data_IF_830754092005
#
_entry.id   IF_830754092005
#
_cell.length_a   1.000
_cell.length_b   1.000
_cell.length_c   1.000
_cell.angle_alpha   90.00
_cell.angle_beta   90.00
_cell.angle_gamma   90.00
#
_symmetry.space_group_name_H-M   'P 1'
#
loop_
_entity.id
_entity.type
_entity.pdbx_description
1 polymer ?
#
# COMPACT_ATOMS: atom_id res chain seq x y z
N UNK A 1 4.49 2.68 22.86
CA UNK A 1 4.86 4.07 21.68
C UNK A 1 4.25 3.40 20.44
N UNK A 2 2.78 3.92 19.61
CA UNK A 2 2.31 3.78 18.37
C UNK A 2 3.72 3.56 17.00
N UNK A 3 3.49 2.76 16.12
CA UNK A 3 4.11 3.02 15.09
C UNK A 3 4.01 4.28 14.32
N UNK A 4 2.83 5.40 14.57
CA UNK A 4 2.45 5.70 14.06
C UNK A 4 2.70 7.20 14.41
N UNK A 5 3.23 7.31 15.82
CA UNK A 5 3.94 8.29 16.92
C UNK A 5 5.15 8.58 16.62
N UNK A 6 6.04 7.22 16.03
CA UNK A 6 7.26 7.45 15.63
C UNK A 6 7.56 8.30 14.63
N UNK A 7 6.51 8.49 13.58
CA UNK A 7 6.47 8.90 12.14
C UNK A 7 6.41 10.26 11.99
N UNK A 8 6.08 10.65 13.31
CA UNK A 8 5.64 12.17 13.18
C UNK A 8 6.71 13.47 12.96
N UNK A 9 8.01 12.93 13.10
CA UNK A 9 8.84 13.55 12.84
C UNK A 9 9.52 13.40 11.14
N UNK A 10 8.42 12.57 10.45
CA UNK A 10 8.74 12.90 9.11
C UNK A 10 8.10 13.88 8.45
N UNK A 11 8.85 14.79 7.81
CA UNK A 11 8.33 15.93 6.94
C UNK A 11 7.09 15.33 5.69
N UNK A 12 6.02 15.89 5.66
CA UNK A 12 4.89 15.70 4.98
C UNK A 12 5.09 16.44 3.54
N UNK A 13 4.48 15.71 2.86
CA UNK A 13 4.38 16.38 1.36
C UNK A 13 3.10 16.96 1.42
N UNK A 14 3.59 18.88 0.96
CA UNK A 14 2.37 19.87 0.79
C UNK A 14 1.57 19.56 -0.77
N UNK A 15 2.01 18.86 -1.62
CA UNK A 15 1.85 18.74 -3.08
C UNK A 15 0.26 18.24 -3.31
N UNK A 16 -0.62 18.26 -3.14
CA UNK A 16 -2.15 17.43 -3.93
C UNK A 16 -1.94 17.29 -5.40
N UNK A 17 -1.80 16.18 -5.38
CA UNK A 17 -1.43 15.34 -6.77
C UNK A 17 -3.10 14.71 -6.86
N UNK A 18 -4.21 15.81 -6.65
CA UNK A 18 -5.64 15.34 -6.49
C UNK A 18 -6.14 15.93 -8.24
N UNK A 19 -5.58 15.53 -9.10
CA UNK A 19 -6.14 16.26 -10.55
C UNK A 19 -7.24 15.60 -10.74
N UNK A 20 -8.53 16.25 -10.63
CA UNK A 20 -10.35 16.33 -10.75
C UNK A 20 -10.54 15.12 -11.57
N UNK A 21 -9.53 14.38 -12.33
CA UNK A 21 -9.65 13.31 -13.43
C UNK A 21 -9.16 12.07 -13.32
N UNK A 22 -8.27 12.01 -12.69
CA UNK A 22 -7.50 10.74 -12.23
C UNK A 22 -7.93 10.26 -11.07
N UNK A 23 -8.48 9.08 -11.19
CA UNK A 23 -9.41 8.01 -10.37
C UNK A 23 -8.70 7.01 -9.88
N UNK A 24 -8.15 7.09 -8.72
CA UNK A 24 -7.58 6.19 -7.79
C UNK A 24 -7.74 4.98 -8.12
N UNK A 25 -6.59 4.12 -8.45
CA UNK A 25 -6.78 2.71 -8.93
C UNK A 25 -6.82 1.95 -7.66
N UNK A 26 -7.97 1.40 -6.57
CA UNK A 26 -7.72 0.64 -5.58
C UNK A 26 -7.49 -0.40 -5.82
N UNK A 27 -8.11 -0.96 -6.57
CA UNK A 27 -8.17 -2.66 -6.90
C UNK A 27 -6.78 -2.96 -7.44
N UNK A 28 -6.77 -4.31 -7.90
CA UNK A 28 -5.31 -4.74 -8.05
C UNK A 28 -5.45 -5.88 -9.32
N UNK A 29 -5.32 -4.55 -10.71
CA UNK A 29 -5.59 -4.50 -11.71
C UNK A 29 -4.54 -3.55 -12.80
N UNK A 30 -3.20 -3.80 -11.68
CA UNK A 30 -2.07 -3.67 -12.84
C UNK A 30 -1.19 -4.94 -13.16
N UNK A 31 -1.05 -4.99 -14.19
CA UNK A 31 -0.43 -6.52 -15.11
C UNK A 31 0.96 -6.37 -14.28
N UNK A 32 1.10 -7.69 -14.11
CA UNK A 32 1.55 -8.86 -13.10
C UNK A 32 1.87 -8.72 -12.04
N UNK A 33 0.50 -8.11 -11.29
CA UNK A 33 -0.10 -8.09 -9.74
C UNK A 33 0.06 -9.91 -9.61
N UNK A 34 -0.61 -10.70 -10.06
CA UNK A 34 -0.48 -12.02 -9.58
C UNK A 34 0.57 -12.86 -9.54
N UNK A 35 0.92 -12.39 -11.14
CA UNK A 35 2.53 -13.23 -10.65
C UNK A 35 3.47 -12.86 -9.67
N UNK A 36 3.55 -11.07 -9.76
CA UNK A 36 4.57 -10.55 -8.45
C UNK A 36 3.86 -11.17 -6.94
N UNK A 37 2.93 -12.13 -7.12
CA UNK A 37 2.60 -12.31 -5.63
C UNK A 37 2.57 -13.47 -5.56
N UNK A 38 2.48 -14.41 -6.75
CA UNK A 38 3.46 -15.93 -6.76
C UNK A 38 4.88 -16.34 -6.74
N UNK A 39 5.12 -14.63 -6.76
CA UNK A 39 6.91 -14.53 -6.95
C UNK A 39 7.61 -14.26 -5.59
N UNK A 40 6.31 -13.53 -4.81
CA UNK A 40 6.50 -12.98 -3.28
C UNK A 40 6.24 -14.28 -2.54
N UNK A 41 5.13 -15.22 -2.74
CA UNK A 41 5.05 -16.47 -2.61
C UNK A 41 6.21 -17.60 -2.37
N UNK A 42 6.66 -17.44 -3.14
CA UNK A 42 7.97 -18.38 -3.08
C UNK A 42 8.86 -18.24 -2.65
N UNK A 43 9.15 -16.71 -2.16
CA UNK A 43 10.21 -16.68 -1.35
C UNK A 43 10.71 -16.99 0.01
N UNK A 44 11.49 -17.20 0.77
CA UNK A 44 11.80 -17.97 1.86
C UNK A 44 11.43 -16.43 2.73
N UNK A 45 10.55 -17.11 4.07
CA UNK A 45 10.13 -16.45 5.14
C UNK A 45 11.50 -15.96 5.98
N UNK A 46 11.56 -14.73 6.20
CA UNK A 46 12.85 -14.00 7.08
C UNK A 46 12.11 -13.46 8.25
N UNK A 47 11.48 -14.36 8.73
CA UNK A 47 10.74 -14.18 10.28
C UNK A 47 11.38 -12.65 11.11
N UNK A 48 12.49 -12.60 11.01
CA UNK A 48 13.09 -10.97 11.77
C UNK A 48 12.54 -9.72 11.00
N UNK A 49 12.50 -9.82 9.84
CA UNK A 49 11.90 -8.44 9.26
C UNK A 49 10.55 -9.13 9.55
N UNK A 50 9.84 -7.81 9.68
CA UNK A 50 8.23 -7.87 9.98
C UNK A 50 7.46 -6.85 9.33
N UNK A 51 8.28 -5.69 8.73
CA UNK A 51 7.28 -4.16 7.72
C UNK A 51 7.33 -4.61 6.23
N UNK A 52 5.90 -4.50 6.03
CA UNK A 52 5.21 -4.25 4.45
C UNK A 52 5.89 -2.42 4.58
N UNK A 53 6.41 -2.53 3.41
CA UNK A 53 5.86 -0.93 3.05
C UNK A 53 5.72 -0.72 1.59
N UNK A 54 4.25 0.00 1.82
CA UNK A 54 4.04 0.20 -0.02
C UNK A 54 3.68 1.39 -0.50
N UNK A 55 2.59 1.46 -1.66
CA UNK A 55 2.08 2.53 -2.07
C UNK A 55 0.85 1.90 -2.69
N UNK A 56 -0.19 3.51 -3.06
CA UNK A 56 -0.87 2.78 -3.27
C UNK A 56 -2.15 2.16 -2.60
N UNK A 57 -3.31 1.17 -3.11
CA UNK A 57 -4.51 0.56 -2.60
C UNK A 57 -4.62 -1.00 -2.21
N UNK A 58 -5.10 -1.35 -2.43
CA UNK A 58 -5.56 -2.79 -1.31
C UNK A 58 -4.42 -4.15 -1.81
N UNK A 59 -3.33 -3.76 -3.01
CA UNK A 59 -2.68 -5.00 -3.68
C UNK A 59 -1.47 -5.16 -2.52
N UNK A 60 -1.41 -3.88 -1.47
CA UNK A 60 -0.13 -3.89 -0.41
C UNK A 60 -0.70 -5.14 0.64
N UNK A 61 -1.97 -5.06 0.40
CA UNK A 61 -2.80 -5.80 1.73
C UNK A 61 -2.75 -7.38 0.96
N UNK A 62 -2.94 -7.35 -0.39
CA UNK A 62 -2.85 -8.89 -0.70
C UNK A 62 -1.12 -9.18 -0.61
N UNK A 63 -0.50 -8.96 -0.78
CA UNK A 63 1.24 -9.04 -0.54
C UNK A 63 1.35 -9.29 0.84
N UNK A 64 1.01 -8.32 2.21
CA UNK A 64 1.06 -8.47 3.22
C UNK A 64 0.45 -9.91 3.57
N UNK A 65 -0.72 -10.36 3.06
CA UNK A 65 -1.54 -11.82 3.31
C UNK A 65 -0.87 -13.20 3.20
N UNK A 66 0.04 -13.05 1.95
CA UNK A 66 0.87 -13.28 1.78
C UNK A 66 2.28 -14.36 2.84
N UNK A 67 2.15 -12.78 3.47
CA UNK A 67 3.65 -12.68 4.17
C UNK A 67 3.18 -12.39 5.70
N UNK A 68 2.38 -13.84 6.59
CA UNK A 68 2.20 -13.88 7.93
C UNK A 68 2.80 -13.43 8.81
N UNK A 69 4.01 -13.03 8.56
CA UNK A 69 5.30 -12.98 10.00
C UNK A 69 5.24 -11.15 9.54
N UNK A 70 4.88 -10.71 8.33
CA UNK A 70 4.53 -9.00 8.90
C UNK A 70 3.65 -8.51 9.77
N UNK A 71 3.91 -7.58 10.34
CA UNK A 71 3.13 -7.09 11.73
C UNK A 71 2.99 -5.52 11.54
N UNK A 72 3.97 -5.53 10.16
CA UNK A 72 3.82 -3.12 10.49
C UNK A 72 3.87 -3.15 9.00
N UNK A 73 2.74 -2.56 8.58
CA UNK A 73 2.69 -1.59 7.08
C UNK A 73 2.75 -0.22 7.31
N UNK A 74 3.47 0.73 6.22
CA UNK A 74 3.64 1.70 6.29
C UNK A 74 2.99 1.81 4.98
N UNK A 75 2.42 2.94 4.86
CA UNK A 75 1.77 3.37 3.50
C UNK A 75 2.56 4.92 2.96
N UNK A 76 3.13 4.80 1.45
CA UNK A 76 3.96 5.74 1.37
C UNK A 76 3.44 6.19 -0.07
N UNK A 77 2.16 7.59 0.51
CA UNK A 77 1.91 8.06 -0.94
C UNK A 77 1.43 9.76 -0.68
N UNK A 78 1.60 10.50 -1.69
CA UNK A 78 1.69 11.91 -1.83
C UNK A 78 -0.14 12.10 -2.11
N UNK A 79 -0.85 11.62 -2.29
CA UNK A 79 -2.40 11.97 -2.90
C UNK A 79 -3.14 12.07 -1.42
N UNK A 80 -4.05 12.77 -1.36
CA UNK A 80 -4.75 13.10 0.07
C UNK A 80 -5.77 12.51 -0.45
N UNK A 81 -6.26 12.16 -1.29
CA UNK A 81 -7.43 11.14 -1.71
C UNK A 81 -7.16 9.93 -1.00
N UNK A 82 -5.97 9.48 -1.66
CA UNK A 82 -5.56 8.25 -0.55
C UNK A 82 -5.01 8.00 0.30
N UNK A 83 -5.03 9.25 1.35
CA UNK A 83 -5.06 9.54 2.78
C UNK A 83 -6.40 9.33 3.45
N UNK A 84 -7.06 9.89 2.11
CA UNK A 84 -8.60 9.63 2.76
C UNK A 84 -9.21 8.02 2.61
N UNK A 85 -8.77 7.27 1.52
CA UNK A 85 -8.76 6.03 1.65
C UNK A 85 -8.57 5.24 2.58
N UNK A 86 -7.23 5.47 3.12
CA UNK A 86 -6.18 4.75 4.30
C UNK A 86 -7.37 5.37 5.28
N UNK A 87 -7.94 6.46 5.60
CA UNK A 87 -8.37 6.66 6.95
C UNK A 87 -10.07 6.00 6.71
N UNK A 88 -10.59 5.61 5.46
CA UNK A 88 -12.15 4.80 5.96
C UNK A 88 -11.57 3.44 5.71
N UNK A 89 -10.36 2.81 5.22
CA UNK A 89 -9.98 1.24 5.30
C UNK A 89 -9.55 1.08 6.91
N UNK A 90 -8.46 1.66 7.63
CA UNK A 90 -8.27 1.77 9.02
C UNK A 90 -9.39 1.93 10.21
N UNK A 91 -10.66 3.00 10.32
CA UNK A 91 -11.83 2.88 10.79
C UNK A 91 -12.11 1.45 10.72
N UNK A 92 -12.55 0.67 9.37
CA UNK A 92 -13.37 -0.48 8.85
C UNK A 92 -12.76 -1.39 9.66
N UNK A 93 -11.43 -1.55 9.37
CA UNK A 93 -10.82 -3.17 10.13
C UNK A 93 -10.59 -2.71 11.75
N UNK A 94 -10.74 -1.46 12.29
CA UNK A 94 -10.35 -1.35 13.89
C UNK A 94 -11.78 -1.70 14.36
N UNK A 95 -13.40 -1.50 13.71
CA UNK A 95 -14.65 -1.37 14.08
C UNK A 95 -14.98 -2.99 13.12
N UNK A 96 -14.54 -3.79 12.71
CA UNK A 96 -15.32 -4.54 12.13
C UNK A 96 -15.20 -5.84 12.66
N UNK A 97 -16.03 -6.33 13.49
CA UNK A 97 -16.67 -7.73 13.81
C UNK A 97 -16.05 -9.07 12.96
N UNK A 98 -16.24 -9.38 11.87
CA UNK A 98 -15.99 -10.22 10.83
C UNK A 98 -15.58 -9.61 9.17
N UNK A 99 -15.45 -10.75 8.77
CA UNK A 99 -14.75 -10.46 7.23
C UNK A 99 -15.98 -10.21 6.12
N UNK A 100 -16.98 -11.05 6.39
CA UNK A 100 -18.17 -10.65 5.72
C UNK A 100 -18.41 -9.11 5.92
N UNK A 101 -18.91 -8.85 6.86
CA UNK A 101 -19.64 -7.42 7.57
C UNK A 101 -18.91 -6.25 6.87
N UNK A 102 -17.14 -6.47 7.00
CA UNK A 102 -16.17 -5.68 6.47
C UNK A 102 -16.41 -5.93 4.99
N UNK A 103 -16.46 -6.98 4.38
CA UNK A 103 -16.86 -6.45 2.80
C UNK A 103 -17.85 -5.80 2.25
N UNK A 104 -19.16 -6.31 3.20
CA UNK A 104 -20.08 -5.01 2.75
C UNK A 104 -20.07 -3.58 3.35
N UNK A 105 -19.31 -3.43 3.72
CA UNK A 105 -19.02 -1.91 4.34
C UNK A 105 -18.04 -1.20 3.31
N UNK A 106 -17.12 -2.16 2.98
CA UNK A 106 -15.96 -1.75 1.65
C UNK A 106 -16.86 -1.53 0.22
N UNK A 107 -18.23 -2.08 -0.19
CA UNK A 107 -19.07 -2.54 -0.79
C UNK A 107 -19.70 -0.86 -0.76
N UNK A 108 -20.29 -0.76 0.03
CA UNK A 108 -20.54 0.75 0.45
C UNK A 108 -19.83 1.60 0.47
N UNK A 109 -18.67 1.48 0.46
CA UNK A 109 -17.88 2.97 0.42
C UNK A 109 -17.97 2.66 -1.23
N UNK A 110 -17.62 1.98 -2.17
CA UNK A 110 -17.18 1.97 -3.45
C UNK A 110 -18.35 2.38 -3.95
N UNK A 111 -19.67 2.33 -3.36
CA UNK A 111 -20.91 2.65 -3.83
C UNK A 111 -20.88 4.46 -3.29
N UNK A 112 -21.08 4.98 -2.57
CA UNK A 112 -21.28 5.54 -1.62
C UNK A 112 -20.65 6.85 -1.15
N UNK A 113 -19.59 6.79 -0.66
CA UNK A 113 -18.19 7.62 -0.31
C UNK A 113 -17.93 8.67 -1.61
N UNK A 114 -17.58 10.24 -0.90
CA UNK A 114 -17.03 11.13 -1.44
C UNK A 114 -15.76 10.79 -2.22
N UNK A 115 -14.93 9.64 -2.10
CA UNK A 115 -13.60 9.30 -2.79
C UNK A 115 -14.09 8.73 -4.10
N UNK A 116 -15.33 7.99 -4.22
CA UNK A 116 -15.44 7.71 -5.40
C UNK A 116 -16.98 8.53 -6.09
N UNK A 117 -16.88 9.88 -5.51
CA UNK A 117 -17.97 10.29 -5.50
C UNK A 117 -18.19 10.92 -7.40
N UNK A 118 -17.10 11.32 -8.00
CA UNK A 118 -16.83 11.63 -9.08
C UNK A 118 -16.58 10.32 -10.10
N UNK A 119 -16.08 8.91 -9.38
CA UNK A 119 -15.77 8.23 -10.58
C UNK A 119 -16.64 7.41 -11.01
N UNK A 120 -17.13 7.34 -12.55
CA UNK A 120 -18.08 6.87 -13.43
C UNK A 120 -18.97 5.48 -12.91
N UNK A 121 -19.76 5.07 -12.92
CA UNK A 121 -20.37 3.94 -12.44
C UNK A 121 -20.27 2.76 -12.36
N UNK A 122 -19.56 2.95 -14.43
CA UNK A 122 -18.97 1.69 -15.11
C UNK A 122 -17.26 1.30 -14.52
N UNK A 123 -16.81 2.14 -13.83
CA UNK A 123 -15.30 2.11 -13.07
C UNK A 123 -15.45 1.51 -11.67
N UNK A 124 -16.97 2.23 -10.93
CA UNK A 124 -17.36 1.42 -9.87
C UNK A 124 -17.48 -0.13 -9.34
N UNK A 125 -18.31 -0.30 -10.61
CA UNK A 125 -19.14 -1.41 -10.92
C UNK A 125 -17.48 -2.63 -11.67
N UNK A 126 -17.09 -1.94 -12.22
CA UNK A 126 -15.25 -2.90 -12.46
C UNK A 126 -14.75 -2.96 -11.38
N UNK A 127 -14.37 -1.94 -10.35
CA UNK A 127 -13.56 -2.34 -9.51
C UNK A 127 -14.37 -3.57 -8.30
N UNK A 128 -15.65 -3.23 -8.35
CA UNK A 128 -16.42 -4.43 -7.09
C UNK A 128 -16.32 -5.94 -8.51
N UNK A 129 -16.57 -5.67 -9.52
CA UNK A 129 -16.10 -6.91 -10.05
C UNK A 129 -14.84 -7.68 -9.50
N UNK A 130 -13.57 -6.78 -10.13
CA UNK A 130 -12.43 -7.30 -9.75
C UNK A 130 -12.30 -7.60 -8.22
N UNK A 131 -12.72 -6.70 -7.91
CA UNK A 131 -12.40 -7.33 -6.35
C UNK A 131 -13.33 -8.74 -5.67
N UNK A 132 -14.35 -9.08 -6.52
CA UNK A 132 -15.29 -10.44 -5.85
C UNK A 132 -14.72 -11.28 -6.92
N UNK A 133 -13.32 -11.24 -8.00
CA UNK A 133 -12.92 -12.33 -8.61
C UNK A 133 -11.95 -12.56 -7.91
N UNK A 134 -11.05 -11.68 -7.43
CA UNK A 134 -9.32 -12.21 -6.42
C UNK A 134 -9.94 -12.63 -5.51
N UNK A 135 -11.43 -12.56 -4.64
CA UNK A 135 -11.95 -13.40 -3.24
C UNK A 135 -12.32 -14.47 -3.78
N UNK A 136 -13.04 -14.55 -4.55
CA UNK A 136 -13.31 -16.05 -5.64
C UNK A 136 -11.96 -16.97 -5.68
N UNK A 137 -11.12 -16.03 -6.31
CA UNK A 137 -9.59 -16.52 -6.79
C UNK A 137 -8.63 -17.22 -5.28
N UNK A 138 -9.27 -16.38 -4.49
CA UNK A 138 -7.83 -16.82 -3.13
C UNK A 138 -7.13 -16.19 -3.01
N UNK A 139 -6.84 -14.96 -4.07
CA UNK A 139 -6.12 -14.18 -3.98
C UNK A 139 -6.10 -13.10 -2.98
N UNK A 140 -7.23 -12.37 -2.63
CA UNK A 140 -7.44 -11.19 -1.99
C UNK A 140 -7.52 -11.56 -0.35
N UNK A 141 -6.90 -10.68 0.21
CA UNK A 141 -6.89 -10.25 1.33
C UNK A 141 -8.27 -10.82 2.50
N UNK A 142 -9.16 -10.51 1.54
CA UNK A 142 -10.66 -10.72 1.97
C UNK A 142 -11.34 -12.07 1.74
N UNK A 143 -10.30 -13.11 1.05
CA UNK A 143 -10.33 -14.31 0.58
C UNK A 143 -10.88 -15.50 1.40
N UNK A 144 -10.56 -14.69 2.97
CA UNK A 144 -10.69 -16.28 4.11
C UNK A 144 -10.41 -15.51 5.39
N UNK A 145 -10.65 -16.01 6.48
CA UNK A 145 -10.76 -15.55 7.74
C UNK A 145 -9.02 -15.07 8.24
N UNK A 146 -8.39 -16.20 7.94
CA UNK A 146 -7.32 -16.50 8.44
C UNK A 146 -6.49 -14.93 7.53
N UNK A 147 -6.56 -14.79 6.79
CA UNK A 147 -5.70 -13.78 5.66
C UNK A 147 -6.41 -12.38 6.19
N UNK A 148 -7.55 -12.49 6.53
CA UNK A 148 -8.62 -10.99 6.86
C UNK A 148 -7.98 -10.63 8.59
N UNK A 149 -8.08 -11.83 9.35
CA UNK A 149 -7.68 -11.00 11.13
C UNK A 149 -6.43 -11.34 10.45
N UNK A 150 -5.01 -11.67 9.95
CA UNK A 150 -3.84 -11.14 9.56
C UNK A 150 -3.30 -9.55 9.79
N UNK A 151 -4.44 -9.38 8.54
CA UNK A 151 -4.25 -7.93 8.31
C UNK A 151 -4.91 -6.70 9.14
N UNK A 152 -5.98 -7.38 9.84
CA UNK A 152 -7.00 -6.89 10.92
C UNK A 152 -5.86 -6.19 12.01
N UNK A 153 -5.05 -7.65 12.46
CA UNK A 153 -4.60 -6.80 13.50
C UNK A 153 -3.05 -5.99 13.41
N UNK A 154 -3.05 -5.96 12.54
CA UNK A 154 -2.36 -4.95 12.14
C UNK A 154 -2.40 -3.53 12.85
N UNK A 155 -3.94 -3.58 12.37
CA UNK A 155 -4.55 -2.22 12.54
C UNK A 155 -4.80 -1.96 13.78
N UNK A 156 -5.10 -2.93 14.23
CA UNK A 156 -6.06 -3.40 16.07
C UNK A 156 -4.56 -3.10 16.84
N UNK A 157 -3.54 -3.04 16.48
CA UNK A 157 -2.36 -3.11 17.32
C UNK A 157 -1.30 -1.78 17.30
N UNK A 158 -2.24 -1.41 16.45
CA UNK A 158 -1.57 0.45 15.92
C UNK A 158 -0.42 -0.53 14.95
N UNK A 159 -0.53 -0.66 14.26
CA UNK A 159 1.22 -1.10 13.53
C UNK A 159 0.91 -0.49 12.26
N UNK A 160 0.17 0.24 11.98
CA UNK A 160 -0.28 0.86 10.52
C UNK A 160 0.18 2.18 10.61
N UNK A 161 1.18 3.16 9.56
CA UNK A 161 0.94 4.06 9.56
C UNK A 161 0.73 4.56 7.84
N UNK A 162 -0.19 5.43 7.75
CA UNK A 162 0.21 6.33 6.30
C UNK A 162 1.08 7.76 6.32
N UNK A 163 2.11 7.71 5.72
CA UNK A 163 2.86 8.93 5.71
C UNK A 163 3.10 9.61 4.18
N UNK A 164 2.18 10.74 4.27
CA UNK A 164 1.44 11.63 3.04
C UNK A 164 3.02 12.23 2.80
N UNK A 165 3.68 11.44 1.39
CA UNK A 165 5.37 11.51 1.11
C UNK A 165 5.14 10.94 -0.15
N UNK A 166 6.07 12.25 -0.99
CA UNK A 166 6.36 11.77 -2.13
C UNK A 166 7.73 10.42 -2.05
N UNK A 167 7.64 9.53 -2.38
CA UNK A 167 9.10 8.73 -2.47
C UNK A 167 10.33 9.14 -2.93
N UNK A 168 10.19 10.49 -3.79
CA UNK A 168 11.18 11.13 -4.37
C UNK A 168 11.93 12.37 -3.34
N UNK A 169 11.50 12.50 -2.88
CA UNK A 169 11.86 13.29 -1.61
C UNK A 169 12.62 12.74 -0.35
N UNK A 170 13.75 13.02 -0.73
CA UNK A 170 14.97 12.24 -0.15
C UNK A 170 15.39 13.08 1.27
N UNK A 171 14.67 13.80 2.13
CA UNK A 171 14.50 13.97 3.35
C UNK A 171 13.68 13.59 3.94
N UNK A 172 12.48 13.33 3.28
CA UNK A 172 11.42 12.41 3.88
C UNK A 172 11.55 10.80 4.33
N UNK A 173 12.45 10.00 2.96
CA UNK A 173 12.83 8.60 3.52
C UNK A 173 14.08 8.82 4.00
N UNK A 174 14.78 9.67 4.70
CA UNK A 174 16.06 9.64 5.44
C UNK A 174 15.48 9.89 6.45
N UNK A 175 14.13 10.44 6.89
CA UNK A 175 13.56 10.44 8.30
C UNK A 175 13.20 9.15 7.88
N UNK A 176 12.18 8.58 7.08
CA UNK A 176 11.73 7.13 7.65
C UNK A 176 12.71 6.30 7.84
N UNK A 177 13.82 6.11 7.31
CA UNK A 177 14.87 5.25 7.34
C UNK A 177 15.29 5.20 8.69
N UNK A 178 15.80 6.54 9.40
CA UNK A 178 16.01 6.81 10.86
C UNK A 178 14.69 6.68 11.83
N UNK A 179 13.57 6.60 11.70
CA UNK A 179 12.64 5.94 12.36
C UNK A 179 12.78 4.33 12.76
N UNK A 180 12.79 3.59 11.12
CA UNK A 180 13.26 2.48 10.97
C UNK A 180 14.40 1.76 11.84
N UNK A 181 15.26 2.20 11.81
CA UNK A 181 16.75 1.78 12.40
C UNK A 181 16.49 2.25 13.97
N UNK A 182 15.50 3.08 14.38
CA UNK A 182 15.95 3.76 15.93
C UNK A 182 14.83 2.50 16.93
N UNK A 183 13.96 2.18 16.07
CA UNK A 183 12.65 1.15 15.85
C UNK A 183 13.13 -0.66 16.00
N UNK A 184 14.51 -0.81 15.35
CA UNK A 184 15.20 -1.73 14.86
C UNK A 184 14.01 -2.65 14.44
N UNK A 185 13.64 -2.05 13.45
CA UNK A 185 12.52 -2.25 12.32
C UNK A 185 13.38 -2.56 10.81
N UNK A 186 13.18 -4.05 10.78
CA UNK A 186 13.63 -4.70 9.64
C UNK A 186 12.23 -4.81 8.13
N UNK A 187 12.58 -4.50 7.06
CA UNK A 187 11.88 -4.56 6.03
C UNK A 187 11.48 -5.74 5.38
N UNK A 188 10.54 -6.51 5.26
CA UNK A 188 10.62 -7.41 4.65
C UNK A 188 10.24 -7.31 3.17
N UNK A 189 9.29 -6.70 2.67
CA UNK A 189 9.01 -6.10 1.60
C UNK A 189 8.60 -4.59 1.12
N UNK A 190 8.73 -3.94 -0.07
CA UNK A 190 8.86 -2.54 -0.26
C UNK A 190 7.95 -3.16 -1.76
N UNK A 191 6.81 -2.64 -1.84
CA UNK A 191 5.86 -2.33 -3.05
C UNK A 191 5.89 -0.85 -3.84
N UNK A 192 6.49 -0.79 -4.74
CA UNK A 192 6.56 0.72 -5.58
C UNK A 192 5.37 0.58 -6.60
N UNK A 193 4.59 -0.09 -6.84
CA UNK A 193 3.16 -0.27 -7.83
C UNK A 193 4.16 -0.02 -9.55
N UNK A 194 3.50 0.80 -10.07
CA UNK A 194 4.23 1.42 -11.60
C UNK A 194 5.20 2.74 -11.45
N UNK A 195 5.04 3.16 -10.33
CA UNK A 195 5.74 4.54 -10.43
C UNK A 195 6.90 4.71 -10.92
N UNK A 196 8.19 3.51 -11.22
CA UNK A 196 9.46 3.20 -12.23
C UNK A 196 8.98 3.69 -13.68
N UNK A 197 8.21 2.61 -14.04
CA UNK A 197 7.75 2.98 -15.37
C UNK A 197 6.48 4.13 -15.46
N UNK A 198 5.98 4.83 -14.65
CA UNK A 198 5.49 6.17 -14.96
C UNK A 198 6.16 7.46 -15.05
N UNK A 199 7.40 7.03 -14.48
CA UNK A 199 8.75 7.81 -14.25
C UNK A 199 9.49 7.97 -15.58
N UNK A 200 9.86 7.18 -16.04
CA UNK A 200 10.05 6.37 -17.55
C UNK A 200 9.17 7.56 -18.89
N UNK A 201 7.98 7.44 -18.72
CA UNK A 201 7.15 7.97 -19.65
C UNK A 201 6.89 9.20 -19.54
N UNK A 202 6.51 9.81 -17.92
CA UNK A 202 6.61 11.14 -17.50
C UNK A 202 7.82 12.27 -17.84
N UNK A 203 8.96 11.68 -18.17
CA UNK A 203 9.99 12.06 -17.62
C UNK A 203 11.29 11.60 -18.82
N UNK A 204 10.78 11.74 -20.07
CA UNK A 204 11.69 10.58 -20.67
C UNK A 204 13.43 11.60 -21.51
N UNK A 205 12.91 13.02 -20.49
CA UNK A 205 14.35 13.38 -21.02
C UNK A 205 15.17 13.82 -19.02
N UNK A 206 15.03 13.28 -17.96
CA UNK A 206 15.58 13.93 -17.05
C UNK A 206 15.87 12.57 -16.05
N UNK A 207 17.09 12.43 -16.46
CA UNK A 207 17.54 11.33 -15.91
C UNK A 207 18.11 11.65 -14.13
N UNK A 208 17.90 12.88 -13.62
CA UNK A 208 18.36 12.88 -12.11
C UNK A 208 17.15 12.96 -11.40
N UNK A 209 15.69 12.50 -12.08
CA UNK A 209 14.63 12.41 -11.48
C UNK A 209 14.11 10.73 -10.95
N UNK A 210 14.75 9.93 -12.34
CA UNK A 210 15.07 8.17 -11.92
C UNK A 210 15.87 8.10 -11.08
N UNK A 211 16.83 8.76 -10.97
CA UNK A 211 17.85 8.29 -9.99
C UNK A 211 18.29 9.04 -8.96
N UNK A 212 17.09 9.87 -8.59
CA UNK A 212 16.38 10.09 -7.52
C UNK A 212 15.59 9.07 -6.34
N UNK A 213 14.61 8.97 -7.39
CA UNK A 213 13.77 7.52 -7.40
C UNK A 213 14.67 6.41 -6.72
N UNK A 214 15.14 6.10 -7.36
CA UNK A 214 16.41 4.62 -7.29
C UNK A 214 17.25 4.49 -6.18
N UNK A 215 17.85 5.86 -5.80
CA UNK A 215 18.49 5.84 -4.34
C UNK A 215 17.21 6.25 -3.48
N UNK A 216 16.30 6.62 -3.13
CA UNK A 216 15.42 6.44 -2.50
C UNK A 216 14.72 5.23 -1.92
N UNK A 217 14.17 4.79 -3.19
CA UNK A 217 14.22 3.24 -3.22
C UNK A 217 15.35 2.14 -2.22
N UNK A 218 16.34 2.57 -2.56
CA UNK A 218 17.42 1.61 -2.40
C UNK A 218 17.87 2.20 -0.66
N UNK A 219 17.55 3.35 0.07
CA UNK A 219 17.73 3.67 1.49
C UNK A 219 16.61 2.89 2.08
N UNK A 220 15.74 2.50 1.48
CA UNK A 220 14.38 1.70 2.15
C UNK A 220 14.67 0.01 2.25
N UNK A 221 15.63 -0.58 1.26
CA UNK A 221 15.74 -1.84 0.95
C UNK A 221 16.95 -2.23 1.84
N UNK A 222 16.82 -3.58 2.28
CA UNK A 222 17.95 -4.02 3.11
C UNK A 222 18.31 -5.69 2.56
N UNK A 223 19.76 -5.86 2.49
CA UNK A 223 19.41 -7.30 1.94
C UNK A 223 18.56 -8.20 2.45
N UNK A 224 18.00 -8.55 1.37
CA UNK A 224 16.64 -9.77 1.56
C UNK A 224 15.13 -9.36 1.52
N UNK A 225 15.48 -8.08 1.46
CA UNK A 225 14.14 -7.19 1.35
C UNK A 225 13.36 -7.36 -0.36
N UNK A 226 12.36 -7.93 -0.22
CA UNK A 226 11.53 -7.88 -1.62
C UNK A 226 11.58 -6.91 -2.27
N UNK A 227 11.58 -6.60 -3.44
CA UNK A 227 11.08 -5.51 -3.94
C UNK A 227 10.56 -5.51 -4.79
N UNK A 228 8.70 -5.15 -4.91
CA UNK A 228 7.67 -5.74 -5.74
C UNK A 228 7.51 -4.27 -6.56
N UNK A 229 7.04 -4.72 -7.81
CA UNK A 229 7.22 -3.53 -8.97
C UNK A 229 5.59 -4.39 -9.97
N UNK A 230 4.87 -3.02 -9.98
CA UNK A 230 3.84 -3.90 -10.80
C UNK A 230 4.49 -2.84 -12.38
N UNK A 231 3.55 -3.54 -13.52
CA UNK A 231 3.56 -2.61 -14.83
C UNK A 231 2.63 -2.44 -15.33
N UNK A 232 2.87 -1.86 -15.95
CA UNK A 232 1.08 -0.82 -16.76
C UNK A 232 1.13 -1.86 -17.83
#
# INVERSE_FOLDING_TARGET
>A
MSIADAFLKVPRCSILWDRALDHPFVTTNERGQTESLKALAAVPVDVAKKVAIGVSGFFILNAVAIRPHIDTLIILDRSQRMERFWQGVEELLLEGEDRGKTLEKIRQLIERELFWRDCPKEMKSRYWTELTEEISQGISWLSDDIKFRSIQQIFQKRHFAFLKVDIKDEASIKAIREVLDEQSLHVDMLYISNIRECLEWQYLHDDHFKARFEKNVLMLVERGTQLIQAQS
#
